data_IF_356377645961
#
_entry.id   IF_356377645961
#
_cell.length_a   1.000
_cell.length_b   1.000
_cell.length_c   1.000
_cell.angle_alpha   90.00
_cell.angle_beta   90.00
_cell.angle_gamma   90.00
#
_symmetry.space_group_name_H-M   'P 1'
#
loop_
_entity.id
_entity.type
_entity.pdbx_description
1 polymer ?
#
# COMPACT_ATOMS: atom_id res chain seq x y z
N UNK A 1 2.07 13.86 17.71
CA UNK A 1 2.72 12.36 17.68
C UNK A 1 2.85 11.91 16.15
N UNK A 2 3.79 11.18 16.01
CA UNK A 2 3.29 11.02 14.51
C UNK A 2 2.87 9.43 14.07
N UNK A 3 1.72 9.52 13.31
CA UNK A 3 0.64 8.31 13.10
C UNK A 3 1.69 7.73 11.34
N UNK A 4 1.79 6.46 12.47
CA UNK A 4 1.95 5.54 10.65
C UNK A 4 0.78 4.21 10.94
N UNK A 5 0.76 4.20 9.57
CA UNK A 5 -0.42 2.86 9.21
C UNK A 5 1.01 1.88 8.58
N UNK A 6 0.37 0.71 9.53
CA UNK A 6 0.91 -0.72 8.56
C UNK A 6 0.36 -1.05 7.89
N UNK A 7 0.54 -1.78 6.11
CA UNK A 7 -0.55 -2.50 5.93
C UNK A 7 0.35 -3.41 5.67
N UNK A 8 -0.39 -4.21 5.64
CA UNK A 8 0.32 -5.98 5.89
C UNK A 8 -0.11 -7.09 5.20
N UNK A 9 0.27 -7.48 4.13
CA UNK A 9 -0.45 -8.39 2.76
C UNK A 9 -0.04 -9.75 3.14
N UNK A 10 0.72 -10.23 4.35
CA UNK A 10 0.70 -11.44 5.02
C UNK A 10 -0.45 -12.56 4.96
N UNK A 11 -1.02 -13.45 4.15
CA UNK A 11 -1.79 -14.37 4.13
C UNK A 11 -1.99 -15.02 5.25
N UNK A 12 -1.29 -15.32 6.40
CA UNK A 12 -1.23 -16.43 7.26
C UNK A 12 -0.96 -15.38 8.62
N UNK A 13 -1.73 -15.56 9.74
CA UNK A 13 -1.41 -15.24 10.77
C UNK A 13 0.22 -15.86 11.39
N UNK A 14 1.13 -15.07 12.13
CA UNK A 14 2.22 -15.28 12.78
C UNK A 14 2.73 -15.48 11.88
N UNK A 15 3.35 -15.28 11.11
CA UNK A 15 3.96 -15.49 9.53
C UNK A 15 5.59 -14.67 9.91
N UNK A 16 6.54 -14.74 9.06
CA UNK A 16 8.26 -14.13 8.98
C UNK A 16 7.56 -12.79 8.82
N UNK A 17 6.48 -12.28 8.10
CA UNK A 17 6.28 -11.10 7.88
C UNK A 17 5.73 -10.76 8.87
N UNK A 18 4.55 -11.18 9.60
CA UNK A 18 3.98 -10.18 10.73
C UNK A 18 5.15 -10.26 12.01
N UNK A 19 5.91 -11.41 12.17
CA UNK A 19 7.05 -11.22 13.10
C UNK A 19 7.85 -9.43 12.94
N UNK A 20 8.31 -9.39 11.60
CA UNK A 20 9.40 -8.13 11.21
C UNK A 20 8.13 -6.95 11.48
N UNK A 21 6.73 -6.96 11.39
CA UNK A 21 6.10 -6.51 11.12
C UNK A 21 6.21 -5.82 12.74
N UNK A 22 5.85 -6.77 13.83
CA UNK A 22 5.88 -6.31 15.49
C UNK A 22 6.53 -6.04 15.80
N UNK A 23 8.09 -6.24 15.26
CA UNK A 23 9.26 -5.30 15.96
C UNK A 23 9.30 -4.30 15.34
N UNK A 24 9.00 -3.76 13.87
CA UNK A 24 9.20 -2.31 13.75
C UNK A 24 8.40 -1.63 14.38
N UNK A 25 7.33 -2.21 14.36
CA UNK A 25 5.47 -1.76 15.38
C UNK A 25 6.45 -1.26 16.90
N UNK A 26 6.52 -2.41 17.49
CA UNK A 26 7.20 -1.74 18.49
C UNK A 26 8.31 -0.92 18.58
N UNK A 27 9.46 -0.74 18.27
CA UNK A 27 10.60 0.16 18.34
C UNK A 27 9.88 1.41 17.36
N UNK A 28 8.90 1.95 17.09
CA UNK A 28 7.96 2.48 16.02
C UNK A 28 7.36 3.08 17.86
N UNK A 29 6.73 2.35 18.43
CA UNK A 29 5.85 3.02 19.69
C UNK A 29 7.03 3.66 21.02
N UNK A 30 7.88 2.39 20.97
CA UNK A 30 8.88 2.90 21.89
C UNK A 30 9.79 4.51 21.68
N UNK A 31 9.55 4.69 20.39
CA UNK A 31 9.84 5.78 19.76
C UNK A 31 8.98 7.17 19.62
N UNK A 32 7.65 6.90 20.14
CA UNK A 32 6.55 8.35 20.40
C UNK A 32 5.81 8.05 19.36
N UNK A 33 5.38 7.45 18.60
CA UNK A 33 5.24 7.14 17.26
C UNK A 33 3.62 6.29 17.31
N UNK A 34 2.76 6.75 16.98
CA UNK A 34 1.40 6.27 16.82
C UNK A 34 1.20 5.23 15.44
N UNK A 35 1.04 3.38 16.09
CA UNK A 35 0.80 3.07 15.17
C UNK A 35 -0.91 2.18 15.18
N UNK A 36 -0.95 2.07 13.26
CA UNK A 36 -2.25 1.27 13.65
C UNK A 36 -2.15 0.29 12.41
N UNK A 37 -2.14 -0.95 12.69
CA UNK A 37 -1.85 -2.29 11.86
C UNK A 37 -3.42 -2.33 10.88
N UNK A 38 -2.96 -2.48 9.90
CA UNK A 38 -4.14 -3.09 8.69
C UNK A 38 -3.67 -4.58 7.95
N UNK A 39 -4.23 -5.62 8.29
CA UNK A 39 -3.82 -6.95 8.08
C UNK A 39 -4.59 -7.42 7.05
N UNK A 40 -4.00 -7.02 5.90
CA UNK A 40 -5.20 -7.21 4.25
C UNK A 40 -6.00 -8.74 4.34
N UNK A 41 -5.67 -9.53 5.02
CA UNK A 41 -6.24 -11.11 4.90
C UNK A 41 -7.56 -10.73 5.96
N UNK A 42 -7.87 -9.97 6.45
CA UNK A 42 -9.16 -9.69 7.58
C UNK A 42 -9.45 -8.52 7.03
N UNK A 43 -9.40 -7.59 6.09
CA UNK A 43 -9.49 -6.38 5.92
C UNK A 43 -10.43 -6.87 4.19
N UNK A 44 -12.01 -6.11 4.25
CA UNK A 44 -13.08 -6.70 3.49
C UNK A 44 -12.52 -5.40 2.14
N UNK A 45 -11.80 -5.79 1.01
CA UNK A 45 -11.62 -4.60 -0.26
C UNK A 45 -12.08 -6.23 -0.98
N UNK A 46 -12.99 -5.40 -2.04
CA UNK A 46 -13.16 -6.74 -3.24
C UNK A 46 -12.37 -6.02 -4.38
N UNK A 47 -11.88 -6.78 -5.50
CA UNK A 47 -11.19 -6.96 -6.67
C UNK A 47 -11.60 -5.69 -7.40
N UNK A 48 -10.01 -4.86 -7.95
CA UNK A 48 -11.11 -3.59 -9.02
C UNK A 48 -11.77 -4.20 -10.34
N UNK A 49 -12.84 -3.41 -10.39
CA UNK A 49 -13.99 -4.23 -11.98
C UNK A 49 -12.95 -3.05 -12.91
N UNK A 50 -12.08 -2.35 -12.64
CA UNK A 50 -11.53 -1.83 -13.96
C UNK A 50 -12.54 -0.66 -14.94
N UNK A 51 -13.45 -0.11 -13.77
CA UNK A 51 -13.97 0.83 -14.31
C UNK A 51 -13.82 2.41 -14.99
N UNK A 52 -12.75 2.83 -14.09
CA UNK A 52 -12.21 3.94 -14.33
C UNK A 52 -12.99 4.79 -13.59
N UNK A 53 -14.21 4.84 -12.81
CA UNK A 53 -14.87 5.80 -12.69
C UNK A 53 -14.09 6.93 -11.54
N UNK A 54 -13.22 6.19 -10.71
CA UNK A 54 -12.64 6.83 -9.54
C UNK A 54 -11.59 7.67 -10.40
N UNK A 55 -10.60 7.77 -11.84
CA UNK A 55 -10.12 8.37 -12.31
C UNK A 55 -10.71 9.65 -13.03
N UNK A 56 -11.94 9.90 -13.06
CA UNK A 56 -12.61 10.73 -13.85
C UNK A 56 -13.03 11.99 -13.16
N UNK A 57 -12.74 12.01 -11.85
CA UNK A 57 -13.01 13.04 -10.98
C UNK A 57 -11.15 13.95 -11.28
N UNK A 58 -11.99 15.04 -11.32
CA UNK A 58 -10.43 16.29 -11.71
C UNK A 58 -9.67 16.60 -9.86
N UNK A 59 -8.60 16.86 -9.67
CA UNK A 59 -8.55 17.43 -8.54
C UNK A 59 -7.03 16.34 -7.65
N UNK A 60 -6.67 16.93 -6.64
CA UNK A 60 -5.53 16.19 -5.48
C UNK A 60 -6.00 15.09 -4.68
N UNK A 61 -6.75 15.09 -4.15
CA UNK A 61 -7.29 14.02 -3.42
C UNK A 61 -8.47 12.52 -4.13
N UNK A 62 -7.67 11.48 -3.44
CA UNK A 62 -8.40 10.42 -4.14
C UNK A 62 -9.72 10.40 -5.00
N UNK A 63 -10.12 10.00 -5.68
CA UNK A 63 -11.23 9.73 -6.38
C UNK A 63 -12.05 8.52 -5.92
N UNK A 64 -13.26 8.69 -5.41
CA UNK A 64 -13.98 8.13 -4.87
C UNK A 64 -14.65 7.06 -6.21
N UNK A 65 -14.19 5.63 -5.32
CA UNK A 65 -14.84 4.20 -5.86
C UNK A 65 -16.57 4.07 -5.98
N UNK A 66 -16.74 3.70 -7.16
CA UNK A 66 -18.31 2.64 -7.29
C UNK A 66 -18.78 1.43 -6.21
N UNK A 67 -17.22 0.73 -5.36
CA UNK A 67 -18.09 -0.24 -4.96
C UNK A 67 -17.58 0.06 -3.24
N UNK A 68 -19.04 -0.37 -2.58
CA UNK A 68 -18.85 -0.02 -1.33
C UNK A 68 -18.13 -0.94 -0.25
N UNK A 69 -17.25 -0.69 0.25
CA UNK A 69 -15.90 -1.68 1.01
C UNK A 69 -15.07 -1.18 1.42
N UNK A 70 -14.29 -1.83 2.86
CA UNK A 70 -13.34 -0.59 3.14
C UNK A 70 -12.36 -0.35 2.37
N UNK A 71 -12.40 -0.10 1.71
CA UNK A 71 -10.93 0.76 0.84
C UNK A 71 -11.22 2.31 0.68
N UNK A 72 -12.35 2.80 1.01
CA UNK A 72 -12.53 4.37 1.50
C UNK A 72 -12.10 4.35 2.42
N UNK A 73 -12.40 3.72 3.58
CA UNK A 73 -11.58 3.96 5.26
C UNK A 73 -10.38 3.73 4.90
N UNK A 74 -9.82 2.90 4.41
CA UNK A 74 -8.22 2.22 4.31
C UNK A 74 -7.47 3.85 3.41
N UNK A 75 -8.25 4.29 2.63
CA UNK A 75 -8.11 5.21 1.85
C UNK A 75 -7.86 6.69 2.81
N UNK A 76 -8.77 7.16 3.84
CA UNK A 76 -8.81 8.02 4.48
C UNK A 76 -7.68 7.76 5.81
N UNK A 77 -7.90 6.19 6.14
CA UNK A 77 -6.72 6.05 6.62
C UNK A 77 -5.02 6.60 6.41
N UNK A 78 -4.89 6.01 5.31
CA UNK A 78 -3.81 6.50 4.06
C UNK A 78 -3.27 8.62 4.30
N UNK A 79 -4.37 9.04 4.02
CA UNK A 79 -4.02 10.38 4.25
C UNK A 79 -3.69 10.96 5.28
N UNK A 80 -4.42 10.42 6.77
CA UNK A 80 -4.48 11.08 7.61
C UNK A 80 -2.86 10.45 8.13
N UNK A 81 -2.11 9.63 7.35
CA UNK A 81 -0.82 9.25 8.40
C UNK A 81 0.10 10.03 7.50
N UNK A 82 1.14 10.37 8.50
CA UNK A 82 2.81 10.86 8.28
C UNK A 82 3.68 9.82 7.71
N UNK A 83 3.52 8.45 7.43
CA UNK A 83 4.39 7.58 7.27
C UNK A 83 3.57 6.24 7.07
N UNK A 84 4.59 5.27 6.81
CA UNK A 84 4.09 3.45 6.26
C UNK A 84 4.89 3.53 6.53
N UNK A 85 4.34 1.17 6.79
CA UNK A 85 4.97 0.26 6.74
C UNK A 85 4.17 -0.44 6.07
N UNK A 86 4.78 -0.67 4.41
CA UNK A 86 4.12 -1.80 3.41
C UNK A 86 4.71 -2.80 3.80
N UNK A 87 4.23 -4.15 3.86
CA UNK A 87 4.34 -5.92 4.08
C UNK A 87 3.96 -6.56 3.11
N UNK A 88 4.40 -6.91 2.88
CA UNK A 88 4.29 -8.51 2.00
C UNK A 88 5.60 -9.35 1.84
N UNK A 89 5.05 -10.57 1.55
CA UNK A 89 5.79 -12.09 1.47
C UNK A 89 6.09 -11.99 -0.25
N UNK A 90 7.34 -11.97 -0.35
CA UNK A 90 7.05 -12.72 -1.85
C UNK A 90 6.72 -14.18 -2.31
N UNK A 91 5.18 -14.05 -3.07
CA UNK A 91 4.40 -14.89 -3.77
C UNK A 91 4.79 -14.99 -5.28
N UNK A 92 5.35 -16.48 -5.72
CA UNK A 92 5.54 -16.86 -6.74
C UNK A 92 6.08 -15.23 -7.70
N UNK A 93 7.16 -14.90 -6.82
CA UNK A 93 8.08 -13.99 -8.02
C UNK A 93 7.52 -12.27 -7.52
N UNK A 94 6.33 -12.15 -7.09
CA UNK A 94 5.37 -11.14 -7.07
C UNK A 94 5.12 -10.69 -5.35
N UNK A 95 4.30 -9.64 -5.17
CA UNK A 95 3.58 -9.43 -4.06
C UNK A 95 2.46 -10.27 -3.85
N UNK A 96 1.80 -10.88 -2.54
CA UNK A 96 0.65 -11.61 -2.48
C UNK A 96 -0.69 -10.86 -3.58
N UNK A 97 -1.42 -11.87 -3.62
CA UNK A 97 -3.04 -11.67 -4.23
C UNK A 97 -3.58 -10.69 -3.25
N UNK A 98 -3.94 -10.52 -2.36
CA UNK A 98 -4.39 -9.75 -1.14
C UNK A 98 -3.43 -8.54 -1.33
N UNK A 99 -2.20 -8.31 -1.32
CA UNK A 99 -1.54 -6.71 -1.26
C UNK A 99 -1.75 -6.27 -3.08
N UNK A 100 -1.78 -7.15 -3.77
CA UNK A 100 -2.32 -7.01 -5.10
C UNK A 100 -3.73 -6.38 -5.48
N UNK A 101 -4.30 -6.85 -4.39
CA UNK A 101 -5.49 -6.48 -4.77
C UNK A 101 -6.18 -5.03 -4.31
N UNK A 102 -5.25 -4.87 -3.19
CA UNK A 102 -5.13 -3.23 -2.89
C UNK A 102 -4.62 -2.35 -3.25
N UNK A 103 -3.26 -2.97 -3.85
CA UNK A 103 -2.69 -2.10 -4.59
C UNK A 103 -3.07 -1.60 -6.23
N UNK A 104 -4.17 -2.39 -6.35
CA UNK A 104 -4.78 -2.42 -8.19
C UNK A 104 -5.80 -1.13 -7.52
N UNK A 105 -6.63 -1.23 -6.40
CA UNK A 105 -7.71 -0.30 -5.81
C UNK A 105 -6.67 1.52 -5.75
N UNK A 106 -5.42 1.17 -5.69
CA UNK A 106 -4.51 2.43 -5.51
C UNK A 106 -5.22 3.35 -6.82
N UNK A 107 -5.11 2.98 -7.55
CA UNK A 107 -5.58 3.73 -9.10
C UNK A 107 -6.82 4.82 -8.97
N UNK A 108 -7.56 4.67 -7.73
CA UNK A 108 -8.10 6.23 -7.01
C UNK A 108 -6.99 7.02 -7.00
N UNK A 109 -5.66 6.88 -6.95
CA UNK A 109 -4.63 8.38 -6.87
C UNK A 109 -4.19 8.51 -8.09
N UNK A 110 -5.11 8.21 -9.31
CA UNK A 110 -4.76 8.71 -10.79
C UNK A 110 -5.61 9.43 -11.16
N UNK A 111 -5.70 10.36 -11.74
CA UNK A 111 -6.63 11.53 -12.50
C UNK A 111 -6.28 11.00 -14.29
N UNK A 112 -7.12 11.17 -14.97
CA UNK A 112 -7.54 10.64 -16.02
C UNK A 112 -7.77 11.98 -17.13
N UNK A 113 -6.89 13.35 -17.18
CA UNK A 113 -7.44 14.37 -17.85
C UNK A 113 -7.15 13.60 -20.06
N UNK A 114 -8.52 13.83 -20.39
CA UNK A 114 -8.89 13.30 -21.66
C UNK A 114 -8.04 14.01 -22.57
N UNK A 115 -7.30 15.10 -22.38
CA UNK A 115 -6.46 16.25 -22.92
C UNK A 115 -5.76 15.71 -23.17
N UNK A 116 -4.88 14.68 -22.30
CA UNK A 116 -3.50 14.26 -22.01
C UNK A 116 -3.38 12.73 -22.87
N UNK A 117 -2.09 12.33 -23.01
CA UNK A 117 -1.79 11.06 -23.87
C UNK A 117 -2.21 9.51 -22.55
N UNK A 118 -1.75 10.16 -21.11
CA UNK A 118 -1.43 9.17 -20.45
C UNK A 118 -2.51 9.50 -18.52
N UNK A 119 -2.72 9.04 -17.67
CA UNK A 119 -3.09 9.26 -16.21
C UNK A 119 -1.92 10.05 -15.55
N UNK A 120 -2.19 11.05 -14.79
CA UNK A 120 -1.70 11.93 -13.96
C UNK A 120 -2.03 11.20 -12.56
N UNK A 121 -0.63 11.37 -11.66
CA UNK A 121 -0.96 10.65 -9.99
C UNK A 121 -1.21 12.03 -9.33
N UNK A 122 -2.49 11.88 -8.97
CA UNK A 122 -2.89 13.08 -8.20
C UNK A 122 -1.82 13.67 -6.77
N UNK A 123 -1.37 12.40 -6.18
CA UNK A 123 0.11 13.10 -5.44
C UNK A 123 1.38 13.53 -5.65
N UNK A 124 1.85 13.62 -7.84
CA UNK A 124 3.08 13.84 -8.23
C UNK A 124 3.63 14.90 -7.71
N UNK A 125 2.59 15.92 -6.59
CA UNK A 125 3.20 17.14 -6.45
C UNK A 125 3.27 17.59 -5.19
N UNK A 126 2.63 16.38 -4.71
CA UNK A 126 2.67 16.34 -2.73
C UNK A 126 4.47 16.13 -1.89
N UNK A 127 4.24 16.71 -0.91
CA UNK A 127 5.05 16.18 -0.45
C UNK A 127 4.99 14.44 0.06
N UNK A 128 6.73 13.88 0.17
CA UNK A 128 6.77 12.60 -0.21
C UNK A 128 6.84 12.29 1.73
N UNK A 129 5.71 10.89 2.19
CA UNK A 129 5.68 10.81 3.28
C UNK A 129 7.03 9.34 3.19
N UNK A 130 7.15 9.66 3.98
CA UNK A 130 8.22 8.66 4.43
C UNK A 130 7.79 6.66 4.78
N UNK A 131 8.59 5.62 3.87
CA UNK A 131 7.87 4.38 3.98
C UNK A 131 8.64 3.46 4.42
N UNK A 132 8.85 2.46 4.98
CA UNK A 132 9.21 1.41 5.40
C UNK A 132 8.54 0.28 4.39
N UNK A 133 9.62 -0.29 3.72
CA UNK A 133 9.24 -1.63 3.15
C UNK A 133 9.67 -2.63 3.26
N UNK A 134 8.75 -3.47 3.56
CA UNK A 134 9.11 -4.61 4.48
C UNK A 134 8.49 -6.29 3.54
N UNK A 135 9.96 -6.88 3.01
CA UNK A 135 9.25 -8.35 2.29
C UNK A 135 10.33 -9.29 2.61
N UNK A 136 9.48 -10.66 3.14
CA UNK A 136 10.20 -11.75 3.32
C UNK A 136 10.25 -12.52 1.95
N UNK A 137 11.44 -13.73 1.59
CA UNK A 137 11.43 -14.35 0.45
C UNK A 137 12.81 -15.75 1.05
N UNK A 138 12.63 -16.58 0.76
CA UNK A 138 13.33 -17.99 0.90
C UNK A 138 14.57 -17.86 0.06
N UNK A 139 14.29 -16.91 -1.17
CA UNK A 139 15.70 -16.68 -1.90
C UNK A 139 16.74 -15.76 -0.75
N UNK A 140 18.30 -15.82 -0.87
CA UNK A 140 19.11 -15.49 -0.19
C UNK A 140 18.88 -13.94 -0.45
N UNK A 141 18.93 -12.98 -0.19
CA UNK A 141 18.36 -11.25 0.09
C UNK A 141 19.15 -10.48 -1.12
N UNK A 142 20.47 -11.20 -1.65
CA UNK A 142 20.85 -10.42 -2.97
C UNK A 142 20.49 -10.22 -3.67
N UNK A 143 19.80 -12.35 -3.39
CA UNK A 143 19.33 -12.44 -5.10
C UNK A 143 18.11 -12.19 -5.23
N UNK A 144 17.28 -12.40 -4.12
CA UNK A 144 15.43 -11.84 -3.98
C UNK A 144 15.39 -10.81 -4.30
N UNK A 145 16.33 -9.64 -3.82
CA UNK A 145 16.22 -8.62 -4.97
C UNK A 145 15.98 -7.75 -6.42
N UNK A 146 17.09 -8.59 -6.80
CA UNK A 146 17.10 -8.48 -8.07
C UNK A 146 16.08 -9.76 -9.38
N UNK A 147 15.47 -10.56 -8.50
CA UNK A 147 15.07 -11.65 -9.26
C UNK A 147 13.19 -11.48 -8.89
N UNK A 148 12.84 -10.87 -7.68
CA UNK A 148 11.27 -10.86 -7.33
C UNK A 148 10.80 -9.06 -7.67
N UNK A 149 9.43 -8.94 -8.08
CA UNK A 149 8.82 -8.25 -8.14
C UNK A 149 8.32 -7.42 -7.19
N UNK A 150 8.11 -8.16 -5.79
CA UNK A 150 7.52 -7.93 -4.70
C UNK A 150 8.03 -6.53 -4.50
N UNK A 151 9.75 -6.06 -3.80
CA UNK A 151 10.13 -5.21 -3.35
C UNK A 151 9.72 -4.04 -4.36
N UNK A 152 9.75 -4.27 -5.42
CA UNK A 152 9.24 -3.17 -6.38
C UNK A 152 8.11 -2.53 -6.64
N UNK A 153 7.31 -3.51 -6.35
CA UNK A 153 5.55 -3.60 -6.02
C UNK A 153 5.28 -2.93 -5.05
N UNK A 154 5.77 -2.72 -3.59
CA UNK A 154 5.88 -2.30 -2.51
C UNK A 154 6.29 -0.69 -2.20
N UNK A 155 7.36 -0.57 -3.45
CA UNK A 155 7.59 0.42 -3.43
C UNK A 155 7.31 1.68 -4.28
N UNK A 156 6.10 0.85 -5.29
CA UNK A 156 5.63 1.27 -6.55
C UNK A 156 4.24 2.14 -5.54
N UNK A 157 3.25 0.74 -4.60
CA UNK A 157 2.43 1.44 -3.84
C UNK A 157 2.30 2.30 -2.97
N UNK A 158 3.61 2.90 -2.23
CA UNK A 158 4.58 3.74 -1.57
C UNK A 158 4.81 5.06 -2.07
N UNK A 159 5.32 5.11 -3.49
CA UNK A 159 5.28 6.17 -4.26
C UNK A 159 3.70 6.70 -4.91
N UNK A 160 2.83 5.63 -4.94
CA UNK A 160 1.26 5.99 -5.74
C UNK A 160 0.46 7.01 -4.32
N UNK A 161 0.70 6.49 -2.60
CA UNK A 161 0.13 7.23 -1.66
C UNK A 161 0.35 8.20 -1.21
N UNK A 162 2.06 8.72 -1.80
CA UNK A 162 2.58 9.59 -1.59
C UNK A 162 3.83 9.84 -0.88
#
# INVERSE_FOLDING_TARGET
MSKILVINGSYRDDGITDQAVAVAVEALNESGAETEVINLRDYPIEFCLNCRECTQQPGQAPGKCVLDDGMQDLIDKIEASQGFILAAPTNFGSVTAIFKRFMERLVAYAFWPWDKAYPQFRKAKAPRKKAMLISSSAAPALMGRWLFGSGKQLKMAAQTIG
#
